data_IF_655418299466
#
_entry.id   IF_655418299466
#
_cell.length_a   1.000
_cell.length_b   1.000
_cell.length_c   1.000
_cell.angle_alpha   90.00
_cell.angle_beta   90.00
_cell.angle_gamma   90.00
#
_symmetry.space_group_name_H-M   'P 1'
#
loop_
_entity.id
_entity.type
_entity.pdbx_description
1 polymer ?
#
# COMPACT_ATOMS: atom_id res chain seq x y z
N UNK A 1 19.48 -14.37 9.75
CA UNK A 1 18.71 -13.15 8.68
C UNK A 1 18.39 -12.20 9.42
N UNK A 2 19.31 -10.76 9.89
CA UNK A 2 18.43 -9.95 10.88
C UNK A 2 17.84 -9.30 10.41
N UNK A 3 16.43 -9.02 11.37
CA UNK A 3 15.23 -8.26 10.50
C UNK A 3 15.31 -7.02 10.08
N UNK A 4 14.90 -6.63 9.38
CA UNK A 4 14.81 -5.20 8.79
C UNK A 4 14.42 -4.55 9.33
N UNK A 5 15.23 -3.35 9.57
CA UNK A 5 14.58 -1.59 10.33
C UNK A 5 13.12 -1.48 9.97
N UNK A 6 12.42 -0.85 10.81
CA UNK A 6 11.11 -0.02 10.46
C UNK A 6 11.12 0.51 9.72
N UNK A 7 12.00 1.52 9.20
CA UNK A 7 12.20 2.44 8.68
C UNK A 7 12.25 1.68 6.98
N UNK A 8 12.41 0.61 6.70
CA UNK A 8 12.71 0.10 5.64
C UNK A 8 11.43 -0.57 5.16
N UNK A 9 10.30 -0.82 6.00
CA UNK A 9 9.02 -1.20 5.56
C UNK A 9 8.25 -0.26 5.69
N UNK A 10 8.39 1.30 6.20
CA UNK A 10 7.67 2.49 5.55
C UNK A 10 8.37 2.56 4.19
N UNK A 11 10.02 2.62 3.87
CA UNK A 11 10.09 3.18 3.13
C UNK A 11 9.53 1.98 1.43
N UNK A 12 9.52 0.80 1.52
CA UNK A 12 9.25 -0.13 0.66
C UNK A 12 7.28 -0.20 0.25
N UNK A 13 6.71 0.09 1.52
CA UNK A 13 5.41 0.54 1.49
C UNK A 13 5.15 2.05 0.72
N UNK A 14 5.63 2.72 1.04
CA UNK A 14 5.77 4.06 -0.34
C UNK A 14 6.16 4.28 -1.49
N UNK A 15 7.13 3.41 -1.80
CA UNK A 15 7.87 2.56 -2.81
C UNK A 15 6.61 2.17 -3.73
N UNK A 16 5.98 0.80 -3.16
CA UNK A 16 4.91 -0.05 -4.05
C UNK A 16 3.88 0.92 -3.89
N UNK A 17 3.01 1.23 -3.17
CA UNK A 17 1.78 2.10 -3.04
C UNK A 17 1.96 2.88 -3.89
N UNK A 18 2.52 4.24 -3.99
CA UNK A 18 2.90 5.37 -4.23
C UNK A 18 3.27 5.24 -6.20
N UNK A 19 4.32 4.20 -6.46
CA UNK A 19 4.41 3.41 -7.86
C UNK A 19 2.90 2.92 -8.00
N UNK A 20 2.09 2.24 -7.55
CA UNK A 20 1.44 1.78 -8.12
C UNK A 20 0.27 3.08 -8.53
N UNK A 21 0.33 4.26 -7.31
CA UNK A 21 -0.51 5.34 -7.48
C UNK A 21 -0.51 6.29 -8.62
N UNK A 22 0.73 6.10 -9.19
CA UNK A 22 1.20 7.31 -9.88
C UNK A 22 1.62 5.97 -11.54
N UNK A 23 1.59 5.19 -11.44
CA UNK A 23 1.59 4.31 -12.96
C UNK A 23 0.50 3.47 -13.22
N UNK A 24 -0.32 2.65 -12.30
CA UNK A 24 -1.33 2.10 -12.79
C UNK A 24 -2.12 2.76 -13.17
N UNK A 25 -2.94 2.75 -14.50
CA UNK A 25 -4.08 3.12 -15.26
C UNK A 25 -5.80 2.46 -14.85
N UNK A 26 -6.10 2.05 -13.20
CA UNK A 26 -7.15 0.93 -13.02
C UNK A 26 -8.36 1.22 -14.03
N UNK A 27 -8.68 1.97 -14.91
CA UNK A 27 -9.58 1.91 -16.08
C UNK A 27 -9.23 0.85 -17.32
N UNK A 28 -8.18 0.98 -17.65
CA UNK A 28 -7.55 0.76 -18.91
C UNK A 28 -7.31 -1.04 -18.71
N UNK A 29 -7.12 -1.96 -17.54
CA UNK A 29 -6.90 -3.03 -17.21
C UNK A 29 -7.76 -3.69 -16.18
N UNK A 30 -8.01 -4.66 -15.81
CA UNK A 30 -8.67 -5.93 -14.87
C UNK A 30 -6.85 -6.08 -13.76
N UNK A 31 -5.95 -6.20 -14.75
CA UNK A 31 -4.32 -6.10 -14.04
C UNK A 31 -4.50 -4.63 -13.27
N UNK A 32 -4.00 -3.99 -13.57
CA UNK A 32 -3.68 -2.79 -13.35
C UNK A 32 -5.49 -2.23 -12.06
N UNK A 33 -6.25 -2.75 -12.37
CA UNK A 33 -7.29 -2.51 -11.16
C UNK A 33 -7.14 -3.23 -10.16
N UNK A 34 -6.19 -4.43 -9.85
CA UNK A 34 -6.24 -5.40 -9.44
C UNK A 34 -4.92 -5.18 -8.33
N UNK A 35 -3.66 -4.74 -8.66
CA UNK A 35 -2.14 -3.94 -8.49
C UNK A 35 -3.01 -2.74 -7.56
N UNK A 36 -3.87 -2.00 -8.26
CA UNK A 36 -4.43 -0.67 -7.34
C UNK A 36 -5.01 -0.97 -6.35
N UNK A 37 -5.98 -1.88 -6.50
CA UNK A 37 -7.50 -2.22 -5.38
C UNK A 37 -7.08 -3.37 -4.32
N UNK A 38 -5.63 -3.84 -4.78
CA UNK A 38 -5.75 -5.54 -3.68
C UNK A 38 -4.48 -5.25 -3.73
N UNK A 39 -3.53 -5.10 -4.45
CA UNK A 39 -1.53 -5.28 -4.06
C UNK A 39 -1.33 -3.91 -3.00
N UNK A 40 -1.31 -2.43 -3.75
CA UNK A 40 -0.78 -1.71 -3.00
C UNK A 40 -1.36 -2.19 -1.72
N UNK A 41 -3.23 -1.80 -0.96
CA UNK A 41 -3.54 -2.20 0.04
C UNK A 41 -2.89 -3.50 1.06
N UNK A 42 -2.92 -4.37 0.30
CA UNK A 42 -2.23 -5.44 0.91
C UNK A 42 -0.94 -4.89 1.26
N UNK A 43 0.12 -5.02 0.48
CA UNK A 43 1.67 -4.17 0.47
C UNK A 43 1.90 -3.22 1.76
N UNK A 44 0.58 -2.66 1.98
CA UNK A 44 0.81 -1.49 3.45
C UNK A 44 0.45 -1.57 4.16
N UNK A 45 -0.57 -2.74 4.43
CA UNK A 45 -0.92 -3.40 5.35
C UNK A 45 -0.01 -4.29 5.97
N UNK A 46 1.09 -5.11 4.96
CA UNK A 46 1.69 -5.92 5.59
C UNK A 46 2.90 -5.11 6.50
N UNK A 47 3.36 -3.59 5.63
CA UNK A 47 4.55 -3.03 5.75
C UNK A 47 4.12 -2.64 6.93
N UNK A 48 3.37 -2.06 6.98
CA UNK A 48 2.87 -1.19 8.42
C UNK A 48 2.82 -2.16 9.38
N UNK A 49 2.27 -3.02 9.62
CA UNK A 49 2.25 -4.83 10.60
C UNK A 49 3.59 -5.01 11.03
N UNK A 50 4.59 -5.05 10.36
CA UNK A 50 5.98 -5.50 10.46
C UNK A 50 6.79 -4.39 11.08
N UNK A 51 6.34 -2.93 10.59
CA UNK A 51 7.29 -2.14 10.89
C UNK A 51 6.22 -1.47 12.42
N UNK A 52 5.07 -1.72 12.83
CA UNK A 52 4.99 -1.54 14.07
C UNK A 52 4.91 -2.64 15.11
N UNK A 53 5.07 -4.07 14.48
CA UNK A 53 5.24 -5.19 15.10
C UNK A 53 3.49 -5.54 15.67
N UNK A 54 2.90 -5.23 15.24
CA UNK A 54 1.57 -5.08 15.25
C UNK A 54 0.26 -5.23 14.06
N UNK A 55 -0.45 -6.74 14.18
CA UNK A 55 -1.21 -6.60 13.19
C UNK A 55 -2.59 -5.59 13.74
N UNK A 56 -2.80 -5.36 14.28
CA UNK A 56 -4.07 -4.41 14.85
C UNK A 56 -3.71 -2.71 14.29
N UNK A 57 -2.33 -2.19 14.49
CA UNK A 57 -1.69 -1.19 13.80
C UNK A 57 -1.75 -1.16 12.22
N UNK A 58 -1.54 -2.16 12.09
CA UNK A 58 -1.48 -2.27 10.42
C UNK A 58 -2.59 -2.51 9.91
N UNK A 59 -3.91 -3.11 10.35
CA UNK A 59 -5.24 -3.03 9.65
C UNK A 59 -5.55 -1.36 10.13
N UNK A 60 -5.32 -0.76 11.24
CA UNK A 60 -5.86 0.69 10.98
C UNK A 60 -5.43 1.55 10.47
N UNK A 61 -4.00 1.28 10.12
CA UNK A 61 -3.37 2.35 9.44
C UNK A 61 -3.51 1.54 7.72
N UNK A 62 -3.43 0.77 7.56
CA UNK A 62 -4.25 0.41 6.13
C UNK A 62 -5.06 0.86 5.90
N UNK A 63 -6.28 0.92 6.50
CA UNK A 63 -7.45 2.15 5.88
C UNK A 63 -7.43 3.00 5.61
N UNK A 64 -6.55 3.83 6.26
CA UNK A 64 -6.09 5.65 5.74
C UNK A 64 -5.29 4.90 4.23
N UNK A 65 -4.62 4.36 4.09
CA UNK A 65 -3.61 4.04 2.87
C UNK A 65 -4.82 3.89 2.13
N UNK A 66 -5.89 3.30 1.86
CA UNK A 66 -6.76 2.50 1.20
C UNK A 66 -7.37 3.94 1.22
N UNK A 67 -8.05 4.78 2.06
CA UNK A 67 -8.81 5.63 1.78
C UNK A 67 -7.98 6.98 1.12
N UNK A 68 -6.51 7.32 1.33
CA UNK A 68 -5.86 8.15 0.01
C UNK A 68 -5.74 7.27 -1.32
N UNK A 69 -5.81 5.89 -1.62
CA UNK A 69 -5.60 5.54 -2.75
C UNK A 69 -7.00 5.71 -3.40
N UNK A 70 -8.51 5.96 -2.39
CA UNK A 70 -9.33 6.12 -3.14
C UNK A 70 -9.65 7.33 -3.22
N UNK A 71 -9.13 8.53 -2.65
CA UNK A 71 -9.15 10.18 -3.10
C UNK A 71 -7.88 10.16 -4.42
N UNK A 72 -7.37 9.61 -4.91
CA UNK A 72 -6.30 9.16 -5.74
C UNK A 72 -7.01 9.13 -7.37
N UNK A 73 -7.78 7.81 -6.72
CA UNK A 73 -8.75 7.40 -8.02
C UNK A 73 -9.17 7.91 -8.71
N UNK A 74 -10.10 9.28 -7.80
CA UNK A 74 -10.66 10.19 -8.84
C UNK A 74 -9.93 10.98 -9.69
N UNK A 75 -9.13 10.51 -9.26
CA UNK A 75 -8.29 11.65 -11.16
C UNK A 75 -8.47 10.42 -12.32
N UNK A 76 -8.83 9.17 -12.21
CA UNK A 76 -9.10 8.86 -13.45
C UNK A 76 -10.66 8.96 -14.01
#
# INVERSE_FOLDING_TARGET
MRTPDPDFYVALMAAVSGGICIFAEPRESTLQKLLYWAVAPAAAVICISLALKSVLAGLGLGVFVVLFMAMGYLRY
#
